data_IF_025899311293
#
_entry.id   IF_025899311293
#
_cell.length_a   1.000
_cell.length_b   1.000
_cell.length_c   1.000
_cell.angle_alpha   90.00
_cell.angle_beta   90.00
_cell.angle_gamma   90.00
#
_symmetry.space_group_name_H-M   'P 1'
#
loop_
_entity.id
_entity.type
_entity.pdbx_description
1 polymer ?
#
# COMPACT_ATOMS: atom_id res chain seq x y z
N UNK A 1 12.21 -0.55 3.49
CA UNK A 1 12.38 0.79 3.84
C UNK A 1 11.01 1.25 4.64
N UNK A 2 9.71 0.73 4.04
CA UNK A 2 8.28 0.80 5.26
C UNK A 2 8.88 0.97 6.02
N UNK A 3 9.12 0.03 6.87
CA UNK A 3 9.38 0.00 8.22
C UNK A 3 9.74 0.69 9.57
N UNK A 4 11.15 1.61 8.64
CA UNK A 4 11.29 2.66 9.56
C UNK A 4 10.63 4.13 9.78
N UNK A 5 9.61 4.60 8.88
CA UNK A 5 8.03 4.58 8.64
C UNK A 5 7.32 3.99 10.00
N UNK A 6 7.01 2.89 9.60
CA UNK A 6 6.14 2.99 10.63
C UNK A 6 6.18 3.07 12.00
N UNK A 7 7.98 2.35 12.18
CA UNK A 7 8.73 3.04 13.66
C UNK A 7 7.61 4.21 14.71
N UNK A 8 7.52 5.35 13.66
CA UNK A 8 7.14 6.33 13.79
C UNK A 8 5.67 6.64 14.36
N UNK A 9 4.98 5.51 14.16
CA UNK A 9 3.40 5.61 14.25
C UNK A 9 3.02 6.44 13.95
N UNK A 10 2.71 6.46 12.35
CA UNK A 10 2.42 7.51 11.86
C UNK A 10 0.74 7.02 11.57
N UNK A 11 -0.01 8.10 11.00
CA UNK A 11 -1.34 8.00 11.15
C UNK A 11 -1.93 8.09 10.00
N UNK A 12 -1.13 8.59 8.71
CA UNK A 12 -0.71 8.86 7.66
C UNK A 12 0.35 8.17 6.85
N UNK A 13 0.42 7.74 6.10
CA UNK A 13 1.57 7.34 4.83
C UNK A 13 1.37 7.83 3.54
N UNK A 14 1.76 8.33 2.88
CA UNK A 14 2.48 8.25 1.27
C UNK A 14 2.93 7.92 0.37
N UNK A 15 3.09 6.98 -0.47
CA UNK A 15 3.91 6.46 -0.94
C UNK A 15 3.51 6.79 -2.95
N UNK A 16 4.87 6.90 -3.16
CA UNK A 16 4.94 7.08 -4.52
C UNK A 16 5.70 6.11 -5.79
N UNK A 17 5.24 5.46 -5.97
CA UNK A 17 5.01 4.43 -7.05
C UNK A 17 5.92 3.14 -6.56
N UNK A 18 5.33 2.69 -5.17
CA UNK A 18 5.77 1.37 -4.22
C UNK A 18 5.97 0.18 -4.52
N UNK A 19 5.36 -0.01 -5.98
CA UNK A 19 5.31 -1.31 -6.50
C UNK A 19 6.54 -1.43 -7.69
N UNK A 20 7.29 0.12 -7.66
CA UNK A 20 7.95 -0.20 -9.49
C UNK A 20 9.06 -0.86 -9.10
N UNK A 21 9.30 -1.84 -10.09
CA UNK A 21 10.22 -2.24 -10.44
C UNK A 21 10.61 -3.85 -9.66
N UNK A 22 9.27 -3.75 -9.10
CA UNK A 22 8.75 -5.10 -7.99
C UNK A 22 7.88 -6.00 -9.28
N UNK A 23 8.94 -7.50 -9.44
CA UNK A 23 7.47 -8.28 -10.17
C UNK A 23 6.34 -8.71 -10.41
N UNK A 24 5.67 -8.44 -11.33
CA UNK A 24 3.77 -8.91 -11.30
C UNK A 24 3.81 -9.59 -10.19
N UNK A 25 4.25 -10.70 -10.08
CA UNK A 25 3.71 -11.88 -8.83
C UNK A 25 3.96 -11.57 -7.95
N UNK A 26 4.69 -10.85 -7.04
CA UNK A 26 5.29 -10.21 -6.15
C UNK A 26 4.00 -8.79 -5.39
N UNK A 27 3.90 -8.20 -6.40
CA UNK A 27 2.79 -7.51 -5.87
C UNK A 27 1.93 -7.34 -5.59
N UNK A 28 1.59 -8.41 -5.91
CA UNK A 28 -0.22 -9.31 -4.59
C UNK A 28 0.68 -9.17 -3.35
N UNK A 29 1.20 -9.47 -2.92
CA UNK A 29 2.26 -9.30 -1.25
C UNK A 29 2.55 -8.13 -1.03
N UNK A 30 2.61 -7.35 -1.23
CA UNK A 30 3.14 -5.52 -0.89
C UNK A 30 1.19 -5.28 -1.10
N UNK A 31 0.76 -5.29 -1.59
CA UNK A 31 -0.73 -4.67 -1.63
C UNK A 31 -1.74 -5.67 -0.46
N UNK A 32 -1.31 -6.60 -0.09
CA UNK A 32 -1.63 -7.35 1.19
C UNK A 32 -1.50 -6.95 2.51
N UNK A 33 0.20 -6.81 2.27
CA UNK A 33 0.87 -5.93 3.46
C UNK A 33 -0.02 -4.35 3.81
N UNK A 34 -0.04 -4.08 2.52
CA UNK A 34 -0.26 -2.44 2.91
C UNK A 34 -2.08 -2.58 3.48
N UNK A 35 -2.97 -3.51 2.81
CA UNK A 35 -3.88 -3.74 2.91
C UNK A 35 -4.38 -4.01 4.84
N UNK A 36 -3.26 -5.14 5.65
CA UNK A 36 -3.15 -5.41 6.86
C UNK A 36 -2.41 -3.85 7.40
N UNK A 37 -1.73 -2.93 7.13
CA UNK A 37 -2.21 -1.63 7.66
C UNK A 37 -2.99 -1.19 7.75
N UNK A 38 -3.68 -0.69 6.95
CA UNK A 38 -4.98 -0.28 6.65
C UNK A 38 -6.04 -0.31 7.46
N UNK A 39 -6.26 -1.58 7.71
CA UNK A 39 -6.80 -2.81 9.17
C UNK A 39 -6.55 -2.25 9.96
N UNK A 40 -5.37 -1.70 10.02
CA UNK A 40 -4.79 -1.11 11.42
C UNK A 40 -5.46 0.12 11.88
N UNK A 41 -5.83 0.84 10.53
CA UNK A 41 -6.27 2.20 11.35
C UNK A 41 -5.51 3.16 10.55
N UNK A 42 -4.37 2.96 9.60
CA UNK A 42 -3.60 3.84 9.23
C UNK A 42 -4.13 4.03 7.98
N UNK A 43 -3.91 5.25 7.98
CA UNK A 43 -4.27 5.95 6.50
C UNK A 43 -3.26 5.77 5.75
N UNK A 44 -3.60 5.59 4.27
CA UNK A 44 -2.52 5.34 3.09
C UNK A 44 -2.95 5.66 1.49
N UNK A 45 -1.87 6.65 1.32
CA UNK A 45 -2.26 7.25 0.16
C UNK A 45 -0.98 6.88 -0.90
N UNK A 46 -1.90 5.99 -1.97
CA UNK A 46 -0.96 5.38 -3.16
C UNK A 46 -1.06 6.26 -4.26
N UNK A 47 0.42 6.89 -4.61
CA UNK A 47 0.39 7.32 -6.11
C UNK A 47 1.22 6.06 -7.28
N UNK A 48 0.26 5.83 -8.25
CA UNK A 48 0.83 4.90 -8.88
C UNK A 48 0.53 5.08 -10.86
N UNK A 49 1.42 4.88 -11.39
CA UNK A 49 1.21 4.91 -12.87
C UNK A 49 0.76 3.71 -13.57
N UNK A 50 0.56 2.64 -12.77
CA UNK A 50 0.05 1.23 -13.12
C UNK A 50 -1.03 1.16 -12.66
N UNK A 51 -2.09 1.36 -13.41
CA UNK A 51 -3.44 1.60 -13.48
C UNK A 51 -4.25 0.60 -13.43
N UNK A 52 -3.79 -0.97 -13.60
CA UNK A 52 -4.47 -2.14 -12.88
C UNK A 52 -4.67 -2.70 -11.31
N UNK A 53 -4.11 -1.55 -10.82
CA UNK A 53 -3.61 -1.67 -9.22
C UNK A 53 -4.72 -1.40 -8.35
N UNK A 54 -5.46 -0.25 -8.80
CA UNK A 54 -6.19 0.48 -8.28
C UNK A 54 -8.09 -0.19 -7.96
N UNK A 55 -8.12 -1.49 -9.13
CA UNK A 55 -9.33 -1.77 -9.11
C UNK A 55 -9.22 -3.06 -8.02
N UNK A 56 -7.91 -3.39 -7.74
CA UNK A 56 -8.30 -4.84 -6.88
C UNK A 56 -7.80 -4.55 -5.33
N UNK A 57 -8.25 -3.75 -5.30
CA UNK A 57 -7.96 -2.78 -3.31
C UNK A 57 -8.97 -3.10 -3.03
N UNK A 58 -9.15 -3.98 -1.78
CA UNK A 58 -10.73 -3.66 -1.47
C UNK A 58 -10.66 -2.08 -0.43
N UNK A 59 -11.59 -1.59 -1.36
CA UNK A 59 -11.88 -0.30 -0.81
C UNK A 59 -12.74 -0.64 0.19
N UNK A 60 -12.37 -0.56 1.59
CA UNK A 60 -13.44 -0.55 3.07
C UNK A 60 -14.64 -0.01 2.91
N UNK A 61 -15.38 0.11 1.81
CA UNK A 61 -16.94 0.39 1.35
C UNK A 61 -17.51 -1.16 1.51
N UNK A 62 -17.64 -1.98 2.40
CA UNK A 62 -18.47 -3.13 3.08
C UNK A 62 -18.07 -3.76 4.08
#
# INVERSE_FOLDING_TARGET
MIGKWLATQPEVIILDEPTKGIDIGSKAAVHQFMSELVSQGLAVIMVSSELPEVMAWPTGLS
#
